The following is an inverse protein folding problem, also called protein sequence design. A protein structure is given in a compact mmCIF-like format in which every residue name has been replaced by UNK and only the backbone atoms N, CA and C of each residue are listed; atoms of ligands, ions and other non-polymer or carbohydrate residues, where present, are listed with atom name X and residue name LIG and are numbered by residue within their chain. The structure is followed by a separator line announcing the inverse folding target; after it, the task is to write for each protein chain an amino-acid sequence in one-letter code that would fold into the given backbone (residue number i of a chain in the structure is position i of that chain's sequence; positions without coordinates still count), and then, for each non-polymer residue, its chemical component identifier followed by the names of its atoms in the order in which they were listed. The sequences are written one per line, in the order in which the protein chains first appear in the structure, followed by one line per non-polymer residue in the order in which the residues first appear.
data_IF_039666209485
#
_entry.id   IF_039666209485
#
_cell.length_a   1.000
_cell.length_b   1.000
_cell.length_c   1.000
_cell.angle_alpha   90.00
_cell.angle_beta   90.00
_cell.angle_gamma   90.00
#
_symmetry.space_group_name_H-M   'P 1'
#
loop_
_entity.id
_entity.type
_entity.pdbx_description
1 polymer ?
#
# COMPACT_ATOMS: atom_id res chain seq x y z
N UNK A 1 11.38 -35.67 6.85
CA UNK A 1 11.28 -34.82 7.08
C UNK A 1 10.73 -34.24 6.63
N UNK A 2 11.08 -34.33 6.56
CA UNK A 2 10.76 -33.58 5.99
C UNK A 2 9.89 -32.91 5.48
N UNK A 3 10.02 -32.54 5.76
CA UNK A 3 9.24 -32.07 5.30
C UNK A 3 9.31 -31.15 4.63
N UNK A 4 9.58 -31.36 4.86
CA UNK A 4 9.12 -30.43 4.67
C UNK A 4 8.31 -29.98 4.02
N UNK A 5 8.33 -29.74 3.76
CA UNK A 5 8.11 -29.07 3.25
C UNK A 5 7.14 -28.08 2.89
N UNK A 6 7.34 -28.33 2.23
CA UNK A 6 6.78 -27.78 1.98
C UNK A 6 6.39 -26.73 1.81
N UNK A 7 6.18 -27.53 1.82
CA UNK A 7 5.25 -26.92 2.26
C UNK A 7 4.97 -26.25 2.16
N UNK A 8 5.12 -25.51 2.04
CA UNK A 8 4.57 -25.45 1.77
C UNK A 8 4.29 -24.64 1.39
N UNK A 9 4.81 -24.85 1.09
CA UNK A 9 4.83 -24.15 0.45
C UNK A 9 4.32 -23.84 -0.36
N UNK A 10 4.32 -23.91 -0.97
CA UNK A 10 3.77 -23.78 -2.07
C UNK A 10 2.42 -22.48 -1.69
N UNK A 11 2.02 -22.46 -0.99
CA UNK A 11 1.28 -21.69 -0.95
C UNK A 11 1.23 -20.16 -1.40
N UNK A 12 1.85 -20.32 -0.74
CA UNK A 12 2.54 -18.78 -1.13
C UNK A 12 2.86 -18.10 -2.40
N UNK A 13 2.87 -19.26 -3.01
CA UNK A 13 3.12 -18.52 -4.58
C UNK A 13 2.28 -17.81 -5.19
N UNK A 14 1.06 -17.83 -4.70
CA UNK A 14 -0.10 -16.70 -5.34
C UNK A 14 -0.06 -15.27 -4.98
N UNK A 15 0.12 -15.42 -3.91
CA UNK A 15 -0.30 -13.95 -3.46
C UNK A 15 1.23 -13.37 -3.58
N UNK A 16 2.50 -14.10 -3.56
CA UNK A 16 3.52 -13.07 -3.68
C UNK A 16 3.89 -11.91 -2.96
N UNK A 17 2.99 -11.89 -2.21
CA UNK A 17 2.92 -10.87 -0.97
C UNK A 17 4.23 -11.38 -0.25
N UNK A 18 4.93 -9.86 0.22
CA UNK A 18 6.17 -10.71 0.93
C UNK A 18 6.18 -9.69 2.12
N UNK A 19 6.44 -9.89 3.08
CA UNK A 19 6.81 -8.85 4.62
C UNK A 19 7.42 -7.69 4.58
N UNK A 20 6.90 -7.07 4.35
CA UNK A 20 7.94 -5.37 3.85
C UNK A 20 7.67 -4.66 4.57
N UNK A 21 8.92 -4.25 5.88
CA UNK A 21 8.49 -3.12 6.40
C UNK A 21 8.85 -1.64 5.66
N UNK A 22 8.19 -1.07 4.98
CA UNK A 22 9.11 0.05 4.61
C UNK A 22 7.99 1.12 4.11
N UNK A 23 8.68 2.30 4.58
CA UNK A 23 7.40 3.86 4.75
C UNK A 23 6.28 3.81 3.56
N UNK A 24 5.48 4.04 3.77
CA UNK A 24 4.36 4.47 2.64
C UNK A 24 4.06 6.03 2.85
N UNK A 25 3.76 6.29 1.96
CA UNK A 25 3.00 7.88 2.00
C UNK A 25 1.63 7.85 1.33
N UNK A 26 0.85 8.13 1.87
CA UNK A 26 -0.77 8.31 1.93
C UNK A 26 -1.60 9.22 1.43
N UNK A 27 -1.68 9.62 0.93
CA UNK A 27 -2.81 10.97 0.43
C UNK A 27 -4.21 10.96 0.09
N UNK A 28 -5.23 11.39 0.17
CA UNK A 28 -6.59 10.76 -0.84
C UNK A 28 -6.43 11.64 -2.01
N UNK A 29 -6.94 10.76 -2.86
CA UNK A 29 -7.17 11.87 -3.99
C UNK A 29 -8.51 12.59 -4.50
N UNK A 30 -9.56 12.16 -3.77
CA UNK A 30 -10.77 12.45 -3.85
C UNK A 30 -10.82 14.34 -3.16
N UNK A 31 -11.15 15.30 -3.80
CA UNK A 31 -11.06 16.50 -3.06
C UNK A 31 -12.17 16.87 -2.25
N UNK A 32 -13.12 15.75 -2.02
CA UNK A 32 -14.21 15.85 -1.11
C UNK A 32 -13.68 15.32 -0.19
N UNK A 33 -12.76 14.22 0.54
CA UNK A 33 -12.08 13.80 1.57
C UNK A 33 -11.20 14.69 2.35
N UNK A 34 -11.31 14.74 3.45
CA UNK A 34 -10.57 15.26 4.37
C UNK A 34 -9.22 15.22 3.81
N UNK A 35 -8.73 16.47 3.71
CA UNK A 35 -6.77 16.65 3.45
C UNK A 35 -6.16 15.89 4.38
N UNK A 36 -5.17 15.03 4.01
CA UNK A 36 -4.42 14.53 5.34
C UNK A 36 -2.93 14.11 4.12
N UNK A 37 -1.67 13.60 4.89
CA UNK A 37 -0.71 12.70 4.31
C UNK A 37 -0.36 11.78 5.67
N UNK A 38 -0.75 10.86 5.25
CA UNK A 38 -0.13 9.92 6.24
C UNK A 38 0.72 9.27 6.21
N UNK A 39 1.92 8.83 6.79
CA UNK A 39 3.25 7.83 6.63
C UNK A 39 3.31 6.97 7.58
N UNK A 40 2.51 5.79 7.11
CA UNK A 40 2.51 4.63 7.76
C UNK A 40 3.61 3.63 7.21
N UNK A 41 3.91 2.54 8.15
CA UNK A 41 4.93 1.46 7.83
C UNK A 41 4.18 -0.15 6.88
N UNK A 42 4.46 -0.27 6.12
CA UNK A 42 3.46 -1.46 5.02
C UNK A 42 4.07 -2.47 6.20
N UNK A 43 2.90 -3.49 6.00
CA UNK A 43 3.42 -5.14 6.81
C UNK A 43 3.52 -5.63 5.46
N UNK A 44 3.00 -5.65 4.59
CA UNK A 44 3.02 -6.53 3.81
C UNK A 44 2.51 -5.83 2.38
N UNK A 45 3.17 -6.20 1.36
CA UNK A 45 3.19 -5.46 -0.35
C UNK A 45 3.48 -6.43 -1.62
N UNK A 46 2.80 -5.97 -2.42
CA UNK A 46 2.65 -6.93 -3.60
C UNK A 46 2.63 -5.98 -4.33
N UNK A 47 2.52 -6.47 -5.78
CA UNK A 47 2.65 -5.52 -6.86
C UNK A 47 0.98 -5.00 -7.10
N UNK A 48 0.49 -6.27 -6.38
CA UNK A 48 -1.19 -5.70 -6.61
C UNK A 48 -1.86 -4.46 -5.42
N UNK A 49 -1.05 -4.93 -4.30
CA UNK A 49 -1.61 -3.86 -3.24
C UNK A 49 -0.47 -4.03 -2.19
N UNK A 50 -1.23 -3.03 -1.09
CA UNK A 50 -0.13 -2.90 0.02
C UNK A 50 -1.08 -2.99 1.07
N UNK A 51 -0.33 -3.93 2.54
CA UNK A 51 -1.43 -3.54 3.70
C UNK A 51 -0.52 -2.98 4.58
N UNK A 52 -1.07 -1.46 5.41
CA UNK A 52 0.00 -0.89 6.20
C UNK A 52 -1.38 -1.14 7.40
N UNK A 53 -0.32 -0.34 8.68
CA UNK A 53 -0.78 0.07 10.08
C UNK A 53 -1.57 1.55 10.26
N UNK A 54 -2.15 1.84 10.62
CA UNK A 54 -1.91 3.48 11.09
C UNK A 54 -2.77 3.80 12.50
N UNK A 55 -2.59 5.18 13.10
CA UNK A 55 -3.97 5.33 14.14
C UNK A 55 -4.54 6.25 13.38
N UNK A 56 -4.71 7.01 12.24
CA UNK A 56 -5.40 7.59 11.56
C UNK A 56 -7.22 6.81 11.58
N UNK A 57 -7.85 7.24 11.16
CA UNK A 57 -9.31 7.19 11.16
C UNK A 57 -10.26 7.36 9.93
N UNK A 58 -9.49 8.24 9.13
CA UNK A 58 -9.87 8.92 8.01
C UNK A 58 -10.27 7.71 6.86
N UNK A 59 -9.83 6.45 6.73
CA UNK A 59 -9.92 5.97 5.64
C UNK A 59 -11.45 4.90 5.87
N UNK A 60 -11.69 4.87 4.47
CA UNK A 60 -12.82 3.87 4.35
C UNK A 60 -12.94 2.93 3.55
N UNK A 61 -13.32 2.31 3.24
CA UNK A 61 -13.48 1.15 1.90
C UNK A 61 -13.83 2.01 0.72
N UNK A 62 -13.63 1.92 -0.53
CA UNK A 62 -14.07 2.58 -1.06
C UNK A 62 -12.95 3.58 -1.89
N UNK A 63 -12.26 4.17 -0.43
CA UNK A 63 -11.67 5.39 -1.08
C UNK A 63 -10.74 5.52 -1.71
N UNK A 64 -10.56 6.42 -2.43
CA UNK A 64 -9.60 6.61 -3.35
C UNK A 64 -8.39 7.28 -3.07
N UNK A 65 -7.04 6.77 -3.10
CA UNK A 65 -5.98 7.86 -2.94
C UNK A 65 -4.78 7.68 -3.26
N UNK A 66 -3.89 8.23 -3.32
CA UNK A 66 -2.47 8.35 -4.12
C UNK A 66 -1.60 7.98 -3.33
N UNK A 67 -0.64 6.56 -3.68
CA UNK A 67 0.12 5.32 -2.61
C UNK A 67 1.48 6.00 -3.50
N UNK A 68 2.65 6.44 -2.18
CA UNK A 68 4.21 6.58 -2.82
C UNK A 68 4.30 5.26 -2.03
N UNK A 69 5.09 4.45 -2.66
CA UNK A 69 5.78 3.00 -2.23
C UNK A 69 6.65 2.62 -3.10
N UNK A 70 7.97 2.01 -2.26
CA UNK A 70 8.52 2.91 -1.37
C UNK A 70 8.66 4.58 -0.81
N UNK A 71 8.54 4.77 0.31
CA UNK A 71 8.64 6.62 0.19
C UNK A 71 10.11 6.67 0.88
N UNK A 72 10.68 7.72 0.87
CA UNK A 72 12.06 7.61 1.60
C UNK A 72 11.64 9.75 1.52
N UNK A 73 11.61 9.87 0.61
CA UNK A 73 11.93 11.46 0.89
C UNK A 73 10.71 12.03 -0.40
N UNK A 74 10.48 13.12 0.00
CA UNK A 74 9.31 13.94 -1.30
C UNK A 74 10.39 13.84 -2.47
N UNK A 75 11.61 14.06 -2.50
CA UNK A 75 12.45 14.45 -4.14
C UNK A 75 13.30 13.17 -4.11
N UNK A 76 12.94 11.94 -3.78
CA UNK A 76 13.57 10.91 -3.76
C UNK A 76 13.25 10.18 -5.51
N UNK A 77 13.93 10.54 -6.50
CA UNK A 77 13.23 9.57 -7.60
C UNK A 77 13.32 8.66 -7.57
N UNK A 78 13.79 7.74 -6.68
CA UNK A 78 12.99 6.32 -7.12
C UNK A 78 11.75 6.01 -6.61
N UNK A 79 10.80 7.05 -6.04
CA UNK A 79 9.74 6.91 -5.60
C UNK A 79 8.86 6.36 -6.01
N UNK A 80 7.56 5.81 -6.19
CA UNK A 80 7.12 4.76 -7.33
C UNK A 80 5.68 5.65 -6.87
N UNK A 81 4.88 6.02 -7.60
CA UNK A 81 3.33 6.80 -6.82
C UNK A 81 2.33 6.16 -7.80
N UNK A 82 1.01 5.65 -6.94
CA UNK A 82 0.00 5.19 -7.58
C UNK A 82 -1.02 5.33 -7.10
N UNK A 83 -2.37 5.40 -7.76
CA UNK A 83 -3.55 5.63 -7.79
C UNK A 83 -3.89 4.58 -7.16
N UNK A 84 -4.78 4.38 -6.00
CA UNK A 84 -5.12 2.69 -5.32
C UNK A 84 -6.76 3.28 -4.87
N UNK A 85 -7.01 2.34 -4.65
CA UNK A 85 -7.95 2.18 -3.98
C UNK A 85 -8.46 1.25 -2.07
N UNK A 86 -8.64 2.18 -1.22
CA UNK A 86 -8.97 1.62 0.00
C UNK A 86 -9.77 -0.22 -0.21
N UNK A 87 -9.21 -1.00 -0.04
CA UNK A 87 -10.36 -1.98 -0.41
C UNK A 87 -10.70 -2.98 1.08
N UNK A 88 -10.21 -2.69 1.92
CA UNK A 88 -10.34 -2.62 3.62
C UNK A 88 -9.77 -2.40 4.56
N UNK A 89 -10.78 -1.96 5.59
CA UNK A 89 -10.23 -1.05 6.62
C UNK A 89 -10.83 -2.27 7.91
N UNK A 90 -9.68 -2.62 8.53
CA UNK A 90 -10.53 -3.23 9.80
C UNK A 90 -9.52 -2.93 11.23
N UNK A 91 -10.34 -2.78 12.47
CA UNK A 91 -9.77 -1.88 13.94
C UNK A 91 -8.64 -3.24 14.48
N UNK A 92 -8.33 -2.79 14.96
CA UNK A 92 -6.71 -3.25 14.99
C UNK A 92 -6.67 -2.67 16.80
N UNK A 93 -5.95 -3.73 17.95
CA UNK A 93 -5.76 -3.62 19.21
C UNK A 93 -4.91 -2.42 19.02
N UNK A 94 -5.00 -1.37 20.49
CA UNK A 94 -4.39 0.01 20.87
C UNK A 94 -4.45 0.95 19.51
N UNK A 95 -5.63 0.72 19.05
CA UNK A 95 -6.34 1.79 18.80
C UNK A 95 -5.49 2.47 17.22
N UNK A 96 -5.15 1.21 17.03
CA UNK A 96 -4.58 1.05 15.01
C UNK A 96 -5.88 0.62 13.98
N UNK A 97 -5.74 0.75 12.89
CA UNK A 97 -6.29 0.33 12.10
C UNK A 97 -5.55 -0.52 11.17
N UNK A 98 -5.70 -1.70 10.54
CA UNK A 98 -4.92 -2.11 9.43
C UNK A 98 -5.53 -1.31 7.97
N UNK A 99 -5.09 -1.33 7.11
CA UNK A 99 -5.57 -1.17 5.48
C UNK A 99 -4.97 -1.68 4.51
N UNK A 100 -5.73 -2.12 3.97
CA UNK A 100 -5.66 -2.18 2.65
C UNK A 100 -5.57 -2.01 1.58
N UNK A 101 -4.73 -1.98 0.33
CA UNK A 101 -5.43 -0.69 -1.05
C UNK A 101 -4.88 -1.48 -1.89
N UNK A 102 -5.82 -1.54 -3.01
CA UNK A 102 -5.40 -2.18 -4.60
C UNK A 102 -4.54 -1.35 -4.87
N UNK A 103 -3.83 -1.16 -5.60
CA UNK A 103 -3.10 -0.49 -6.66
C UNK A 103 -3.96 -0.43 -8.01
N UNK A 104 -3.83 0.49 -8.63
CA UNK A 104 -4.47 -0.17 -9.51
C UNK A 104 -3.69 1.08 -10.75
N UNK A 105 -2.90 1.85 -10.93
CA UNK A 105 -2.08 2.38 -11.94
C UNK A 105 -0.51 2.96 -10.98
N UNK A 106 0.35 3.19 -12.00
CA UNK A 106 1.35 3.81 -11.56
C UNK A 106 1.31 5.05 -12.18
N UNK A 107 1.40 6.20 -11.64
CA UNK A 107 1.72 7.21 -11.90
C UNK A 107 2.68 7.57 -12.70
N UNK A 108 3.93 7.10 -11.75
CA UNK A 108 5.42 7.50 -12.51
C UNK A 108 5.41 6.97 -14.25
N UNK A 109 4.42 6.01 -14.33
CA UNK A 109 4.77 4.98 -15.92
C UNK A 109 4.26 5.89 -16.49
N UNK A 110 2.98 6.92 -16.02
CA UNK A 110 2.33 7.34 -17.19
C UNK A 110 3.26 8.48 -17.08
N UNK A 111 3.41 8.71 -16.12
CA UNK A 111 4.52 9.95 -16.59
C UNK A 111 5.19 9.92 -17.50
N UNK A 112 6.31 9.17 -17.32
CA UNK A 112 7.53 8.54 -17.91
C UNK A 112 6.92 8.95 -19.50
N UNK A 113 5.69 7.99 -19.65
CA UNK A 113 4.90 7.63 -21.19
C UNK A 113 4.60 9.47 -21.57
N UNK A 114 4.48 9.91 -21.02
CA UNK A 114 3.83 11.31 -21.67
C UNK A 114 5.11 11.64 -22.11
N UNK A 115 6.16 11.78 -21.40
CA UNK A 115 7.33 12.25 -21.71
C UNK A 115 7.56 11.81 -23.29
N UNK A 116 7.34 10.58 -23.72
CA UNK A 116 7.68 10.56 -25.53
C UNK A 116 7.21 11.15 -26.14
#
# INVERSE_FOLDING_TARGET
MPEIPTKTFPVQRVSRRARIARPVRVRPSDPRDEHFEDLPVSVNASKEGIFFTTRRKSYYRGMRVFVTFPFSSAHDPMNCEYVAEVVRVEEMPNGKFGVAVHLKMSMNYSGSKSGA
#
